data_IF_440613010281
#
_entry.id   IF_440613010281
#
_cell.length_a   1.000
_cell.length_b   1.000
_cell.length_c   1.000
_cell.angle_alpha   90.00
_cell.angle_beta   90.00
_cell.angle_gamma   90.00
#
_symmetry.space_group_name_H-M   'P 1'
#
loop_
_entity.id
_entity.type
_entity.pdbx_description
1 polymer ?
#
# COMPACT_ATOMS: atom_id res chain seq x y z
N UNK A 1 19.42 0.80 -44.13
CA UNK A 1 18.73 2.12 -44.55
C UNK A 1 17.32 2.01 -44.63
N UNK A 2 16.79 2.82 -43.72
CA UNK A 2 15.68 4.10 -43.59
C UNK A 2 15.62 4.30 -42.32
N UNK A 3 15.67 5.89 -42.50
CA UNK A 3 15.66 6.54 -41.12
C UNK A 3 14.33 6.87 -41.21
N UNK A 4 13.00 7.15 -40.27
CA UNK A 4 12.22 7.85 -40.44
C UNK A 4 12.00 8.89 -38.75
N UNK A 5 12.14 9.94 -38.64
CA UNK A 5 12.01 10.53 -37.40
C UNK A 5 10.66 10.94 -37.58
N UNK A 6 9.63 11.23 -36.81
CA UNK A 6 8.60 12.00 -36.98
C UNK A 6 8.52 12.68 -35.47
N UNK A 7 8.85 14.31 -35.44
CA UNK A 7 8.74 15.16 -34.38
C UNK A 7 7.08 15.65 -34.05
N UNK A 8 6.45 15.21 -33.15
CA UNK A 8 5.48 16.01 -33.29
C UNK A 8 5.63 17.03 -32.04
N UNK A 9 5.34 18.65 -32.14
CA UNK A 9 5.58 19.39 -31.00
C UNK A 9 4.05 20.01 -30.66
N UNK A 10 3.42 20.30 -29.62
CA UNK A 10 2.35 20.81 -29.23
C UNK A 10 2.60 21.16 -28.24
N UNK A 11 2.46 23.11 -28.09
CA UNK A 11 2.50 23.84 -26.48
C UNK A 11 1.03 24.26 -26.37
N UNK A 12 0.55 24.25 -25.28
CA UNK A 12 -1.35 24.98 -25.42
C UNK A 12 -0.75 25.50 -24.12
N UNK A 13 -0.24 27.03 -23.39
CA UNK A 13 -0.74 27.61 -22.90
C UNK A 13 -2.31 28.06 -22.27
N UNK A 14 -2.76 27.72 -21.34
CA UNK A 14 -4.21 28.41 -21.41
C UNK A 14 -4.04 28.90 -19.77
N UNK A 15 -3.88 30.86 -19.44
CA UNK A 15 -3.50 31.31 -19.01
C UNK A 15 -5.59 31.76 -18.04
N UNK A 16 -5.90 31.41 -17.13
CA UNK A 16 -7.20 32.23 -16.70
C UNK A 16 -7.07 33.00 -15.41
N UNK A 17 -7.23 34.43 -15.18
CA UNK A 17 -6.91 35.43 -14.40
C UNK A 17 -8.16 35.32 -14.17
N UNK A 18 -8.57 35.46 -12.88
CA UNK A 18 -9.87 36.41 -12.28
C UNK A 18 -9.62 36.75 -11.19
N UNK A 19 -9.54 37.70 -10.88
CA UNK A 19 -9.67 38.69 -9.55
C UNK A 19 -10.97 39.32 -9.39
N UNK A 20 -11.28 39.27 -8.02
CA UNK A 20 -12.28 39.56 -7.48
C UNK A 20 -12.56 40.22 -6.50
N UNK A 21 -12.29 41.66 -5.70
CA UNK A 21 -12.70 42.26 -4.93
C UNK A 21 -14.21 42.31 -4.80
N UNK A 22 -14.66 41.69 -3.21
CA UNK A 22 -16.17 42.37 -2.68
C UNK A 22 -15.91 42.56 -1.52
N UNK A 23 -15.33 43.67 -0.84
CA UNK A 23 -15.82 44.49 0.34
C UNK A 23 -17.08 44.87 0.64
N UNK A 24 -17.70 44.08 1.90
CA UNK A 24 -19.31 44.36 2.36
C UNK A 24 -19.53 44.26 3.81
N UNK A 25 -19.05 45.28 4.61
CA UNK A 25 -19.02 45.09 5.92
C UNK A 25 -20.13 45.52 6.29
N UNK A 26 -20.87 45.21 6.91
CA UNK A 26 -22.55 45.80 7.71
C UNK A 26 -22.07 46.06 9.28
N UNK A 27 -22.71 46.28 9.85
CA UNK A 27 -22.46 47.53 11.32
C UNK A 27 -22.43 46.35 12.56
N UNK A 28 -21.94 47.02 13.49
CA UNK A 28 -21.76 46.52 14.51
C UNK A 28 -23.10 46.31 15.50
N UNK A 29 -24.06 45.57 15.95
CA UNK A 29 -24.48 45.17 16.63
C UNK A 29 -23.97 44.62 17.97
N UNK A 30 -24.02 45.62 19.88
CA UNK A 30 -23.52 45.29 20.69
C UNK A 30 -24.16 44.51 21.95
N UNK A 31 -23.58 43.39 22.02
CA UNK A 31 -24.80 42.30 22.73
C UNK A 31 -23.60 41.20 23.48
N UNK A 32 -23.89 41.26 25.19
CA UNK A 32 -23.23 40.30 25.51
C UNK A 32 -23.34 38.80 25.29
N UNK A 33 -22.24 38.07 24.65
CA UNK A 33 -22.34 37.01 24.01
C UNK A 33 -21.08 36.44 25.31
N UNK A 34 -21.77 35.54 25.93
CA UNK A 34 -21.06 34.46 27.14
C UNK A 34 -20.84 33.54 26.08
N UNK A 35 -19.71 33.03 26.11
CA UNK A 35 -18.64 31.99 25.08
C UNK A 35 -18.68 30.68 26.11
N UNK A 36 -19.52 30.31 26.18
CA UNK A 36 -19.17 28.75 26.60
C UNK A 36 -18.14 28.12 25.34
N UNK A 37 -16.93 28.31 25.95
CA UNK A 37 -16.05 27.36 25.08
C UNK A 37 -16.43 25.91 25.43
N UNK A 38 -17.14 25.52 24.35
CA UNK A 38 -17.14 23.93 24.31
C UNK A 38 -15.81 23.44 23.83
N UNK A 39 -15.09 22.99 24.80
CA UNK A 39 -13.87 22.26 24.80
C UNK A 39 -14.35 20.64 24.35
N UNK A 40 -14.13 20.38 23.25
CA UNK A 40 -14.83 18.82 22.38
C UNK A 40 -13.43 18.42 23.36
N UNK A 41 -13.51 17.05 23.82
CA UNK A 41 -12.59 16.63 24.45
C UNK A 41 -11.81 15.43 22.94
N UNK A 42 -10.84 16.01 22.57
CA UNK A 42 -9.65 15.12 21.91
C UNK A 42 -9.71 13.70 22.14
N UNK A 43 -10.79 12.83 20.89
CA UNK A 43 -10.58 11.07 21.50
C UNK A 43 -8.87 11.07 21.83
N UNK A 44 -9.11 10.28 22.84
CA UNK A 44 -8.05 9.59 22.87
C UNK A 44 -7.22 8.82 21.66
N UNK A 45 -5.78 9.67 20.98
CA UNK A 45 -5.43 9.13 20.06
C UNK A 45 -4.71 7.60 20.74
N UNK A 46 -5.35 6.74 20.78
CA UNK A 46 -4.46 5.47 21.15
C UNK A 46 -3.25 5.33 20.73
N UNK A 47 -2.56 4.74 21.25
CA UNK A 47 -0.49 4.89 21.03
C UNK A 47 -0.37 3.59 19.38
N UNK A 48 0.00 4.17 18.88
CA UNK A 48 -0.15 3.36 17.77
C UNK A 48 1.17 2.49 18.26
N UNK A 49 0.59 0.57 18.64
CA UNK A 49 1.38 0.14 19.18
C UNK A 49 2.00 -1.11 17.79
N UNK A 50 3.33 -0.66 17.99
CA UNK A 50 4.49 -1.21 17.38
C UNK A 50 3.86 -2.53 17.02
N UNK A 51 3.69 -3.16 15.32
CA UNK A 51 3.54 -4.73 14.72
C UNK A 51 4.60 -5.57 15.43
N UNK A 52 3.23 -6.52 15.76
CA UNK A 52 4.29 -7.56 16.92
C UNK A 52 5.36 -8.60 16.06
N UNK A 53 4.92 -8.55 14.50
CA UNK A 53 5.76 -8.99 13.99
C UNK A 53 6.34 -8.22 12.40
N UNK A 54 7.72 -8.49 12.42
CA UNK A 54 8.12 -7.23 11.21
C UNK A 54 7.82 -8.27 9.89
N UNK A 55 7.99 -8.41 8.26
CA UNK A 55 7.39 -8.82 7.07
C UNK A 55 8.07 -9.66 7.32
N UNK A 56 9.45 -10.01 7.35
CA UNK A 56 10.53 -11.31 7.61
C UNK A 56 9.65 -12.67 8.45
N UNK A 57 9.49 -11.96 9.70
CA UNK A 57 9.09 -12.55 10.57
C UNK A 57 7.77 -13.18 10.44
N UNK A 58 6.57 -12.61 9.38
CA UNK A 58 5.56 -13.48 8.75
C UNK A 58 5.89 -14.62 7.67
N UNK A 59 7.13 -14.17 6.88
CA UNK A 59 7.46 -15.23 5.89
C UNK A 59 7.98 -16.03 6.74
N UNK A 60 8.61 -16.29 7.75
CA UNK A 60 9.61 -17.52 8.04
C UNK A 60 8.15 -18.11 9.07
N UNK A 61 7.66 -17.63 9.88
CA UNK A 61 6.40 -18.07 10.19
C UNK A 61 5.53 -19.02 9.15
N UNK A 62 4.76 -18.80 7.94
CA UNK A 62 4.57 -19.47 7.04
C UNK A 62 5.20 -20.37 6.21
N UNK A 63 6.88 -20.32 6.62
CA UNK A 63 7.69 -21.00 5.96
C UNK A 63 7.64 -22.59 7.08
N UNK A 64 7.52 -22.02 8.36
CA UNK A 64 7.04 -22.82 9.31
C UNK A 64 6.13 -24.06 9.24
N UNK A 65 4.84 -22.98 8.75
CA UNK A 65 3.60 -23.59 8.89
C UNK A 65 3.73 -24.49 7.32
N UNK A 66 4.69 -24.85 6.94
CA UNK A 66 5.16 -25.68 5.90
C UNK A 66 4.88 -25.07 3.89
N UNK A 67 4.74 -23.72 4.29
CA UNK A 67 4.56 -23.33 2.53
C UNK A 67 5.78 -23.58 1.88
N UNK A 68 6.15 -23.62 0.97
CA UNK A 68 7.64 -24.04 0.49
C UNK A 68 7.66 -22.86 -0.22
N UNK A 69 8.57 -21.89 0.26
CA UNK A 69 8.84 -20.75 0.16
C UNK A 69 10.22 -20.71 -0.10
N UNK A 70 10.89 -20.13 -0.68
CA UNK A 70 12.81 -19.74 -1.14
C UNK A 70 13.33 -18.52 -1.23
N UNK A 71 14.28 -18.12 -1.77
CA UNK A 71 15.00 -17.23 -1.56
C UNK A 71 13.83 -16.18 -0.92
N UNK A 72 13.76 -15.91 0.39
CA UNK A 72 13.53 -15.30 1.30
C UNK A 72 14.52 -14.01 1.18
N UNK A 73 13.81 -12.32 1.11
CA UNK A 73 14.76 -11.46 1.26
C UNK A 73 13.63 -10.28 1.82
N UNK A 74 14.60 -9.82 2.91
CA UNK A 74 14.10 -8.81 3.72
C UNK A 74 14.66 -7.58 2.70
N UNK A 75 13.49 -6.41 2.57
CA UNK A 75 13.87 -5.28 2.06
C UNK A 75 14.06 -3.73 2.77
N UNK A 76 15.31 -3.13 2.27
CA UNK A 76 15.44 -2.27 2.79
C UNK A 76 15.02 -0.66 1.99
N UNK A 77 15.64 0.47 2.36
CA UNK A 77 15.46 1.54 1.57
C UNK A 77 16.12 1.33 0.24
N UNK A 78 17.16 1.00 -0.14
CA UNK A 78 17.68 0.72 -0.89
C UNK A 78 17.54 -0.22 -1.86
N UNK A 79 16.70 -1.20 -1.41
CA UNK A 79 16.29 -2.49 -2.44
C UNK A 79 14.67 -2.33 -2.35
N UNK A 80 14.14 -1.78 -1.40
CA UNK A 80 12.07 -1.18 -1.95
C UNK A 80 12.05 -1.61 -3.29
N UNK A 81 11.48 -2.19 -3.85
CA UNK A 81 11.46 -1.96 -6.07
C UNK A 81 10.44 -0.68 -5.98
N UNK A 82 9.82 -0.39 -4.70
CA UNK A 82 8.61 0.40 -4.86
C UNK A 82 9.16 2.14 -3.64
N UNK A 83 10.36 2.02 -3.69
CA UNK A 83 10.55 3.16 -2.92
C UNK A 83 9.76 3.66 -1.53
N UNK A 84 9.06 3.29 -1.35
CA UNK A 84 8.09 3.10 -0.41
C UNK A 84 8.24 2.91 1.32
N UNK A 85 9.36 2.16 1.31
CA UNK A 85 9.56 1.35 2.71
C UNK A 85 9.68 2.98 4.04
N UNK A 86 8.96 3.31 4.99
CA UNK A 86 9.10 4.10 6.02
C UNK A 86 8.70 5.44 5.80
N UNK A 87 7.87 5.32 4.22
CA UNK A 87 7.30 7.09 4.28
C UNK A 87 6.25 6.87 5.25
N UNK A 88 5.52 8.09 5.11
CA UNK A 88 3.96 8.39 5.98
C UNK A 88 2.88 7.95 5.38
N UNK A 89 2.18 6.72 6.13
CA UNK A 89 1.10 6.00 5.55
C UNK A 89 1.31 4.90 4.18
N UNK A 90 2.93 4.93 4.23
CA UNK A 90 3.32 3.43 3.52
C UNK A 90 4.35 2.16 4.93
N UNK A 91 4.15 1.38 4.17
CA UNK A 91 4.76 0.25 4.86
C UNK A 91 6.04 0.23 5.72
N UNK A 92 5.87 -0.13 6.80
CA UNK A 92 7.35 0.51 7.40
C UNK A 92 8.62 -1.29 7.79
N UNK A 93 8.08 -2.25 7.12
CA UNK A 93 8.93 -3.18 6.85
C UNK A 93 8.23 -3.64 5.63
N UNK A 94 9.52 -4.84 5.06
CA UNK A 94 8.57 -5.55 3.61
C UNK A 94 9.58 -6.62 3.52
N UNK A 95 9.28 -8.16 3.43
CA UNK A 95 9.85 -9.00 2.82
C UNK A 95 9.00 -9.28 1.27
N UNK A 96 9.80 -10.16 0.60
CA UNK A 96 9.88 -11.16 -0.80
C UNK A 96 10.11 -12.85 -0.22
N UNK A 97 9.39 -13.48 -1.21
CA UNK A 97 9.43 -14.66 -1.54
C UNK A 97 9.03 -15.38 -2.51
N UNK A 98 9.83 -16.24 -3.30
CA UNK A 98 9.61 -17.01 -4.52
C UNK A 98 8.63 -18.34 -3.53
N UNK A 99 7.33 -18.28 -4.46
CA UNK A 99 6.36 -19.49 -4.06
C UNK A 99 6.19 -20.52 -5.38
N UNK A 100 5.84 -22.01 -5.22
CA UNK A 100 5.31 -22.20 -6.58
C UNK A 100 4.10 -21.97 -7.54
N UNK A 101 4.79 -21.56 -8.51
CA UNK A 101 3.80 -21.16 -9.71
C UNK A 101 4.14 -19.70 -9.84
N UNK A 102 4.88 -19.12 -9.13
CA UNK A 102 5.82 -17.75 -9.73
C UNK A 102 6.58 -17.64 -10.52
N UNK A 103 6.99 -16.51 -11.15
CA UNK A 103 7.70 -16.92 -12.19
C UNK A 103 9.38 -16.60 -11.61
N UNK A 104 10.27 -17.21 -11.75
CA UNK A 104 11.38 -17.02 -11.28
C UNK A 104 12.53 -16.18 -11.45
N UNK A 105 12.33 -16.23 -13.27
CA UNK A 105 13.15 -14.94 -14.00
C UNK A 105 12.36 -13.61 -14.11
N UNK A 106 11.09 -13.39 -12.87
CA UNK A 106 11.01 -12.18 -12.97
C UNK A 106 12.01 -11.24 -11.99
N UNK A 107 11.82 -10.13 -12.34
CA UNK A 107 13.11 -9.02 -11.46
C UNK A 107 12.94 -9.51 -9.72
N UNK A 108 14.13 -8.98 -9.17
CA UNK A 108 14.62 -9.32 -7.79
C UNK A 108 13.37 -8.58 -6.94
N UNK A 109 12.40 -9.16 -6.00
CA UNK A 109 11.82 -8.50 -5.16
C UNK A 109 10.06 -8.21 -5.56
N UNK A 110 9.93 -8.82 -6.78
CA UNK A 110 8.94 -8.34 -7.32
C UNK A 110 7.88 -9.48 -7.39
N UNK A 111 6.79 -8.83 -6.90
CA UNK A 111 5.29 -9.92 -6.58
C UNK A 111 5.31 -11.26 -7.86
N UNK A 112 5.69 -10.73 -9.30
CA UNK A 112 5.59 -12.30 -10.06
C UNK A 112 6.35 -13.24 -9.67
N UNK A 113 7.79 -12.93 -8.73
CA UNK A 113 7.79 -14.43 -8.19
C UNK A 113 7.16 -14.81 -7.21
N UNK A 114 6.65 -14.26 -6.09
CA UNK A 114 5.17 -15.39 -5.52
C UNK A 114 5.24 -14.98 -4.42
N UNK A 115 5.16 -14.39 -3.01
CA UNK A 115 4.96 -13.40 -2.51
C UNK A 115 5.75 -12.29 -1.95
N UNK A 116 4.73 -11.26 -1.21
CA UNK A 116 4.92 -9.54 -0.93
C UNK A 116 4.61 -9.65 0.50
N UNK A 117 5.44 -9.63 1.54
CA UNK A 117 4.63 -9.06 2.71
C UNK A 117 4.90 -7.84 3.11
N UNK A 118 3.83 -6.82 3.65
CA UNK A 118 3.94 -5.27 3.34
C UNK A 118 3.34 -5.34 5.14
N UNK A 119 3.99 -4.92 6.24
CA UNK A 119 3.57 -4.26 7.92
C UNK A 119 3.58 -2.97 7.84
N UNK A 120 2.06 -2.32 8.46
CA UNK A 120 2.42 -1.12 8.20
C UNK A 120 1.94 -0.64 9.74
N UNK A 121 2.19 0.59 9.96
CA UNK A 121 1.69 1.31 11.20
C UNK A 121 0.39 1.09 11.61
N UNK A 122 -0.39 1.69 10.72
CA UNK A 122 -1.85 1.16 11.10
C UNK A 122 -2.78 0.28 9.96
N UNK A 123 -3.61 -0.49 10.54
CA UNK A 123 -4.38 -1.19 9.72
C UNK A 123 -5.07 -0.62 8.76
N UNK A 124 -5.40 0.84 8.54
CA UNK A 124 -5.81 1.81 7.29
C UNK A 124 -5.25 1.80 6.33
N UNK A 125 -4.18 2.14 6.26
CA UNK A 125 -2.89 2.31 5.91
C UNK A 125 -2.66 0.74 4.96
N UNK A 126 -3.15 -0.41 5.53
CA UNK A 126 -2.78 -1.54 4.87
C UNK A 126 -4.01 -1.66 4.23
N UNK A 127 -5.32 -1.88 4.62
CA UNK A 127 -5.90 -1.32 3.76
C UNK A 127 -6.51 -0.52 2.68
N UNK A 128 -6.07 0.60 2.64
CA UNK A 128 -5.70 1.82 1.36
C UNK A 128 -5.04 1.23 0.76
N UNK A 129 -3.59 0.42 1.31
CA UNK A 129 -2.74 -0.11 -0.12
C UNK A 129 -3.54 -1.45 -0.99
N UNK A 130 -3.80 -2.31 -0.15
CA UNK A 130 -4.11 -3.39 -0.61
C UNK A 130 -5.58 -2.94 -1.59
N UNK A 131 -6.53 -1.96 -1.49
CA UNK A 131 -7.47 -1.54 -2.54
C UNK A 131 -6.77 -0.99 -3.00
N UNK A 132 -5.78 0.33 -3.14
CA UNK A 132 -5.10 0.78 -4.48
C UNK A 132 -4.23 -0.11 -5.35
N UNK A 133 -3.79 -1.42 -4.98
CA UNK A 133 -3.05 -1.89 -5.88
C UNK A 133 -4.54 -3.34 -6.74
N UNK A 134 -5.43 -3.73 -5.95
CA UNK A 134 -6.90 -3.95 -6.17
C UNK A 134 -7.59 -3.51 -7.61
N UNK A 135 -7.40 -2.32 -7.41
CA UNK A 135 -8.51 -1.24 -8.14
C UNK A 135 -7.48 -1.03 -9.55
N UNK A 136 -5.99 -1.24 -9.54
CA UNK A 136 -5.03 -0.65 -10.89
C UNK A 136 -5.11 -1.87 -11.35
N UNK A 137 -4.96 -3.22 -10.19
CA UNK A 137 -5.24 -4.62 -11.16
C UNK A 137 -6.79 -4.66 -12.26
N UNK A 138 -7.57 -4.49 -11.51
CA UNK A 138 -8.52 -4.05 -12.29
C UNK A 138 -8.90 -3.40 -13.69
N UNK A 139 -8.11 -2.52 -13.06
CA UNK A 139 -8.39 -1.47 -14.35
C UNK A 139 -7.17 -1.30 -15.61
N UNK A 140 -6.36 -2.28 -15.33
CA UNK A 140 -5.18 -2.75 -16.15
C UNK A 140 -4.89 -4.32 -16.02
N UNK A 141 -5.91 -5.09 -16.50
CA UNK A 141 -5.68 -6.80 -16.67
C UNK A 141 -4.29 -7.24 -17.10
N UNK A 142 -3.48 -6.46 -18.11
CA UNK A 142 -2.13 -6.49 -18.53
C UNK A 142 -1.56 -6.86 -17.36
N UNK A 143 -1.49 -6.30 -15.86
CA UNK A 143 -0.39 -6.51 -15.15
C UNK A 143 -0.96 -7.68 -14.21
N UNK A 144 -1.83 -8.54 -14.56
CA UNK A 144 -1.87 -10.12 -13.53
C UNK A 144 -3.14 -9.85 -12.89
N UNK A 145 -2.95 -11.08 -11.87
CA UNK A 145 -3.83 -10.79 -10.61
C UNK A 145 -3.20 -10.66 -9.39
N UNK A 146 -3.80 -10.66 -7.99
CA UNK A 146 -2.93 -11.10 -6.80
C UNK A 146 -4.39 -11.45 -6.03
N UNK A 147 -3.63 -12.38 -5.04
CA UNK A 147 -4.14 -12.65 -3.87
C UNK A 147 -3.91 -12.07 -2.67
N UNK A 148 -5.26 -11.18 -1.86
CA UNK A 148 -4.66 -10.69 -1.07
C UNK A 148 -5.17 -10.76 0.21
N UNK A 149 -4.34 -11.27 1.36
CA UNK A 149 -4.20 -12.10 2.90
C UNK A 149 -4.44 -11.01 4.01
N UNK A 150 -4.88 -11.04 4.68
CA UNK A 150 -5.39 -9.98 6.29
C UNK A 150 -4.94 -11.43 7.65
N UNK A 151 -4.07 -11.55 8.34
CA UNK A 151 -4.08 -12.32 9.40
C UNK A 151 -4.70 -11.46 10.36
N UNK A 152 -4.77 -12.08 11.55
CA UNK A 152 -5.55 -11.37 12.83
C UNK A 152 -5.15 -9.71 13.12
N UNK A 153 -3.72 -9.58 12.83
CA UNK A 153 -2.91 -8.47 13.16
C UNK A 153 -3.16 -7.62 11.69
N UNK A 154 -4.76 -6.98 11.23
CA UNK A 154 -5.10 -5.87 10.16
C UNK A 154 -3.94 -5.13 9.20
N UNK A 155 -2.47 -4.90 10.29
CA UNK A 155 -1.19 -4.29 10.06
C UNK A 155 -0.57 -4.72 8.53
N UNK A 156 -0.82 -6.63 8.80
CA UNK A 156 0.02 -6.78 7.75
C UNK A 156 -0.78 -7.12 6.33
N UNK A 157 -0.33 -7.32 5.32
CA UNK A 157 -0.90 -7.29 4.13
C UNK A 157 -0.06 -8.52 3.52
N UNK A 158 -0.63 -9.78 3.25
CA UNK A 158 0.49 -10.72 2.62
C UNK A 158 -0.43 -10.66 1.19
N UNK A 159 0.48 -10.82 0.09
CA UNK A 159 0.04 -10.67 -1.15
C UNK A 159 0.77 -11.81 -1.97
N UNK A 160 0.39 -12.56 -2.36
CA UNK A 160 0.36 -13.42 -3.32
C UNK A 160 0.78 -13.56 -5.06
N UNK A 161 1.17 -13.56 -5.63
CA UNK A 161 0.91 -13.63 -6.83
C UNK A 161 -0.35 -14.25 -7.68
N UNK A 162 -1.11 -14.04 -8.97
CA UNK A 162 -2.35 -14.67 -9.20
C UNK A 162 -1.28 -15.91 -10.13
N UNK A 163 -0.48 -16.36 -10.24
CA UNK A 163 0.20 -16.88 -11.28
C UNK A 163 0.28 -18.30 -10.55
N UNK A 164 -0.43 -18.25 -9.02
CA UNK A 164 -0.56 -19.43 -7.92
C UNK A 164 -1.72 -19.84 -8.45
N UNK A 165 -1.62 -21.34 -8.47
CA UNK A 165 -3.15 -22.07 -8.60
C UNK A 165 -3.99 -21.88 -7.65
N UNK A 166 -5.53 -21.84 -7.80
CA UNK A 166 -6.61 -21.25 -6.52
C UNK A 166 -6.05 -22.48 -5.68
N UNK A 167 -6.46 -23.72 -5.75
CA UNK A 167 -5.33 -24.70 -4.62
C UNK A 167 -4.35 -24.31 -3.67
N UNK A 168 -3.43 -23.90 -4.56
CA UNK A 168 -2.17 -23.37 -3.41
C UNK A 168 -2.75 -22.45 -2.95
N UNK A 169 -3.20 -21.31 -3.63
CA UNK A 169 -3.41 -20.28 -3.19
C UNK A 169 -4.26 -20.14 -1.47
N UNK A 170 -5.27 -21.35 -1.53
CA UNK A 170 -5.60 -21.70 -0.42
C UNK A 170 -5.09 -22.07 0.46
N UNK A 171 -4.06 -23.26 0.46
CA UNK A 171 -3.46 -23.19 1.65
C UNK A 171 -2.51 -21.96 2.30
N UNK A 172 -2.04 -20.92 1.46
CA UNK A 172 -1.61 -19.85 1.74
C UNK A 172 -2.78 -18.79 2.98
N UNK A 173 -3.60 -18.90 2.43
CA UNK A 173 -5.01 -18.24 3.18
C UNK A 173 -5.01 -18.71 4.54
N UNK A 174 -5.00 -20.35 4.42
CA UNK A 174 -5.06 -21.07 5.52
C UNK A 174 -4.26 -21.05 6.32
N UNK A 175 -3.10 -20.56 6.28
CA UNK A 175 -1.99 -20.67 6.99
C UNK A 175 -1.79 -19.21 7.38
N UNK A 176 -2.13 -17.82 6.76
CA UNK A 176 -2.42 -17.01 7.02
C UNK A 176 -3.10 -16.08 7.89
N UNK A 177 -4.36 -17.10 8.11
CA UNK A 177 -5.37 -16.93 8.90
C UNK A 177 -5.11 -17.91 10.36
N UNK A 178 -3.75 -18.01 10.70
CA UNK A 178 -3.09 -18.57 11.50
C UNK A 178 -2.40 -17.97 12.11
N UNK A 179 -1.84 -16.74 11.90
CA UNK A 179 -1.06 -15.60 12.30
C UNK A 179 -1.98 -14.61 13.07
#
# INVERSE_FOLDING_TARGET
MYRSRLAVTSAAALALALAGCGNSQPPAATGPSTVVSATTPAAPVSPSEKPTMGAKDVVDALTAAGLPLSNIAEQDENTDPNDKLGRPGQYTSRASADAPGGDKDAEKYDIDRGLVVEVFATAGDADARSTYIQDALKSAQILGTEYHYRPTDRRILVRLTGKVKPSQAKKFEDAVAKL
#
